data_IF_287782318373
#
_entry.id   IF_287782318373
#
_cell.length_a   1.000
_cell.length_b   1.000
_cell.length_c   1.000
_cell.angle_alpha   90.00
_cell.angle_beta   90.00
_cell.angle_gamma   90.00
#
_symmetry.space_group_name_H-M   'P 1'
#
loop_
_entity.id
_entity.type
_entity.pdbx_description
1 polymer ?
#
# COMPACT_ATOMS: atom_id res chain seq x y z
N UNK A 1 22.89 -13.71 21.64
CA UNK A 1 22.25 -12.28 21.37
C UNK A 1 21.15 -12.18 20.68
N UNK A 2 19.61 -11.88 21.09
CA UNK A 2 18.45 -11.62 20.09
C UNK A 2 18.87 -9.95 20.14
N UNK A 3 19.04 -9.68 18.74
CA UNK A 3 19.05 -8.38 18.13
C UNK A 3 17.78 -7.70 18.29
N UNK A 4 17.63 -7.28 19.37
CA UNK A 4 16.45 -6.60 19.67
C UNK A 4 16.14 -5.21 19.22
N UNK A 5 15.72 -5.52 17.96
CA UNK A 5 15.39 -4.53 16.64
C UNK A 5 13.94 -3.66 17.61
N UNK A 6 14.61 -2.31 17.94
CA UNK A 6 13.88 -1.57 18.70
C UNK A 6 12.66 -0.98 18.02
N UNK A 7 11.56 -1.23 18.55
CA UNK A 7 10.43 -0.37 17.93
C UNK A 7 10.85 1.12 17.26
N UNK A 8 10.40 1.52 16.11
CA UNK A 8 10.18 2.98 15.57
C UNK A 8 9.53 3.93 16.37
N UNK A 9 10.01 4.91 17.15
CA UNK A 9 9.11 6.03 17.61
C UNK A 9 8.25 6.35 16.32
N UNK A 10 7.27 7.08 17.00
CA UNK A 10 6.63 8.12 16.14
C UNK A 10 7.00 8.87 15.15
N UNK A 11 7.79 9.67 15.74
CA UNK A 11 8.59 10.27 14.89
C UNK A 11 9.58 9.80 13.91
N UNK A 12 9.99 8.40 13.76
CA UNK A 12 11.23 7.48 12.84
C UNK A 12 9.98 7.36 12.02
N UNK A 13 8.27 6.89 12.16
CA UNK A 13 7.62 6.40 11.64
C UNK A 13 7.23 7.78 10.90
N UNK A 14 6.83 8.44 11.06
CA UNK A 14 6.03 9.94 10.46
C UNK A 14 7.54 10.14 9.39
N UNK A 15 8.56 10.56 9.77
CA UNK A 15 9.82 10.21 8.81
C UNK A 15 10.17 9.61 7.79
N UNK A 16 9.47 8.20 8.04
CA UNK A 16 9.53 6.87 6.70
C UNK A 16 8.62 7.47 5.80
N UNK A 17 7.46 7.50 6.72
CA UNK A 17 6.31 7.68 5.88
C UNK A 17 6.93 9.08 4.59
N UNK A 18 6.79 10.11 5.24
CA UNK A 18 7.23 11.41 4.66
C UNK A 18 8.20 10.77 3.24
N UNK A 19 8.98 9.91 3.79
CA UNK A 19 10.63 10.05 2.52
C UNK A 19 9.64 9.43 1.68
N UNK A 20 8.84 8.16 2.11
CA UNK A 20 8.46 7.17 1.01
C UNK A 20 6.98 8.26 0.14
N UNK A 21 6.54 9.17 0.99
CA UNK A 21 5.86 9.86 -0.33
C UNK A 21 6.33 10.72 -1.12
N UNK A 22 7.79 11.10 -1.11
CA UNK A 22 8.79 12.03 -1.35
C UNK A 22 9.33 11.02 -2.82
N UNK A 23 9.45 9.66 -2.75
CA UNK A 23 9.90 8.79 -3.57
C UNK A 23 8.88 8.64 -4.55
N UNK A 24 7.29 8.36 -3.85
CA UNK A 24 6.11 7.77 -4.43
C UNK A 24 6.06 8.98 -5.84
N UNK A 25 6.21 10.48 -5.72
CA UNK A 25 5.67 11.47 -6.32
C UNK A 25 6.69 11.62 -7.16
N UNK A 26 8.12 11.41 -7.22
CA UNK A 26 9.28 11.30 -8.05
C UNK A 26 9.08 10.22 -8.96
N UNK A 27 8.80 8.91 -8.87
CA UNK A 27 8.44 7.54 -9.34
C UNK A 27 7.21 7.92 -10.10
N UNK A 28 5.84 8.64 -9.78
CA UNK A 28 4.75 9.73 -10.49
C UNK A 28 4.98 10.32 -11.75
N UNK A 29 6.00 11.07 -11.72
CA UNK A 29 6.56 11.97 -12.01
C UNK A 29 7.06 11.63 -13.58
N UNK A 30 8.08 10.78 -13.00
CA UNK A 30 8.48 9.66 -13.72
C UNK A 30 7.88 8.84 -14.77
N UNK A 31 6.68 7.88 -14.11
CA UNK A 31 5.87 7.33 -14.64
C UNK A 31 4.69 8.48 -16.14
N UNK A 32 4.63 9.47 -15.50
CA UNK A 32 4.00 10.33 -16.55
C UNK A 32 4.94 10.84 -17.46
N UNK A 33 6.07 11.38 -17.44
CA UNK A 33 6.64 11.35 -18.65
C UNK A 33 6.84 10.24 -19.54
N UNK A 34 6.81 8.92 -19.28
CA UNK A 34 6.85 7.94 -19.87
C UNK A 34 5.51 7.27 -20.42
N UNK A 35 4.46 7.90 -20.28
CA UNK A 35 3.15 7.62 -20.88
C UNK A 35 3.22 8.74 -21.68
N UNK A 36 3.81 10.09 -21.68
CA UNK A 36 3.95 11.53 -22.76
C UNK A 36 4.31 10.62 -23.94
N UNK A 37 5.47 10.11 -23.26
CA UNK A 37 6.31 9.48 -24.61
C UNK A 37 6.03 8.06 -25.32
N UNK A 38 5.31 7.52 -24.88
CA UNK A 38 4.78 6.52 -25.13
C UNK A 38 3.39 7.17 -26.08
N UNK A 39 2.84 7.91 -25.88
CA UNK A 39 1.67 8.61 -26.75
C UNK A 39 2.10 9.14 -27.85
N UNK A 40 3.01 9.91 -27.89
CA UNK A 40 3.83 10.32 -29.17
C UNK A 40 4.58 9.81 -29.68
N UNK A 41 5.09 8.50 -29.31
CA UNK A 41 5.93 7.46 -30.35
C UNK A 41 4.30 6.59 -30.99
N UNK A 42 3.43 6.35 -30.12
CA UNK A 42 2.31 5.63 -30.75
C UNK A 42 1.23 6.74 -32.12
N UNK A 43 1.54 8.20 -31.78
CA UNK A 43 1.24 9.15 -32.85
C UNK A 43 1.93 9.28 -33.61
N UNK A 44 3.15 9.41 -33.84
CA UNK A 44 4.24 10.32 -35.12
C UNK A 44 4.46 9.35 -35.67
N UNK A 45 4.32 8.06 -35.87
CA UNK A 45 4.46 6.81 -36.85
C UNK A 45 5.77 6.43 -36.87
N UNK A 46 6.57 6.74 -36.59
CA UNK A 46 7.61 5.48 -35.99
C UNK A 46 7.32 4.36 -35.60
N UNK A 47 7.40 3.37 -36.31
CA UNK A 47 7.07 2.01 -35.85
C UNK A 47 8.41 1.31 -35.06
N UNK A 48 8.90 2.22 -34.25
CA UNK A 48 10.00 2.21 -33.05
C UNK A 48 9.74 0.64 -32.19
N UNK A 49 8.81 -0.45 -32.25
CA UNK A 49 8.02 -1.29 -31.72
C UNK A 49 8.85 -1.60 -30.47
N UNK A 50 10.23 -2.22 -30.34
CA UNK A 50 11.41 -2.23 -29.49
C UNK A 50 11.27 -1.01 -28.29
N UNK A 51 11.37 -0.19 -28.90
CA UNK A 51 11.23 1.36 -28.01
C UNK A 51 9.76 1.22 -27.16
N UNK A 52 8.81 1.12 -28.27
CA UNK A 52 7.94 1.39 -27.10
C UNK A 52 7.74 0.19 -26.28
N UNK A 53 7.85 -1.21 -26.91
CA UNK A 53 7.68 -2.46 -25.76
C UNK A 53 8.75 -2.32 -24.77
N UNK A 54 9.65 -1.63 -24.80
CA UNK A 54 10.97 -1.02 -23.67
C UNK A 54 9.97 -0.19 -22.46
N UNK A 55 9.35 0.65 -23.10
CA UNK A 55 8.83 1.82 -22.43
C UNK A 55 7.60 1.38 -21.69
N UNK A 56 6.78 0.17 -22.11
CA UNK A 56 5.53 -0.30 -21.52
C UNK A 56 5.93 -1.60 -20.83
N UNK A 57 7.46 -2.02 -20.67
CA UNK A 57 7.70 -2.83 -19.34
C UNK A 57 8.37 -2.17 -18.45
N UNK A 58 8.84 -0.65 -18.72
CA UNK A 58 9.31 0.45 -17.72
C UNK A 58 7.97 0.99 -16.95
N UNK A 59 6.85 0.98 -17.92
CA UNK A 59 5.49 1.54 -16.93
C UNK A 59 5.01 0.73 -16.22
N UNK A 60 4.80 -0.72 -16.52
CA UNK A 60 4.57 -1.79 -15.89
C UNK A 60 5.51 -1.78 -14.11
N UNK A 61 6.59 -1.98 -14.48
CA UNK A 61 7.35 -1.91 -13.53
C UNK A 61 7.17 -0.70 -12.50
N UNK A 62 7.41 0.43 -12.97
CA UNK A 62 6.70 1.77 -12.03
C UNK A 62 5.70 1.70 -11.65
N UNK A 63 4.70 1.29 -12.04
CA UNK A 63 3.21 1.14 -11.64
C UNK A 63 3.22 0.22 -10.64
N UNK A 64 4.24 -1.17 -10.81
CA UNK A 64 4.08 -1.88 -9.53
C UNK A 64 4.99 -1.46 -8.40
N UNK A 65 5.87 -0.57 -8.35
CA UNK A 65 6.72 -0.03 -7.21
C UNK A 65 6.12 0.96 -6.91
N UNK A 66 5.36 1.90 -7.35
CA UNK A 66 4.65 2.67 -7.01
C UNK A 66 3.10 2.34 -5.86
N UNK A 67 2.41 0.74 -6.34
CA UNK A 67 1.63 0.58 -5.51
C UNK A 67 2.52 -0.11 -4.30
N UNK A 68 3.59 -0.54 -4.23
CA UNK A 68 4.60 -1.26 -3.15
C UNK A 68 4.58 0.31 -2.01
N UNK A 69 5.05 1.09 -2.80
CA UNK A 69 4.66 2.36 -1.63
C UNK A 69 3.94 2.93 -1.15
N UNK A 70 2.62 2.99 -2.11
CA UNK A 70 1.21 3.00 -1.54
C UNK A 70 0.68 2.13 -0.01
N UNK A 71 1.09 0.99 -0.40
CA UNK A 71 0.85 0.20 0.80
C UNK A 71 1.53 0.46 2.12
N UNK A 72 2.58 0.73 1.60
CA UNK A 72 3.73 0.92 2.63
C UNK A 72 3.76 2.11 3.36
N UNK A 73 3.04 3.41 2.99
CA UNK A 73 2.64 4.46 3.46
C UNK A 73 1.21 4.10 4.51
N UNK A 74 -0.02 3.04 3.66
CA UNK A 74 -1.37 2.77 4.54
C UNK A 74 -0.77 2.24 5.70
N UNK A 75 0.04 1.37 5.40
CA UNK A 75 0.23 0.45 6.90
C UNK A 75 1.40 1.93 7.80
N UNK A 76 1.91 2.82 7.70
CA UNK A 76 2.36 3.46 8.65
C UNK A 76 1.30 4.20 8.95
N UNK A 77 0.53 4.52 8.02
CA UNK A 77 -0.83 5.50 8.52
C UNK A 77 -1.96 4.87 9.80
N UNK A 78 -1.59 3.77 9.54
CA UNK A 78 -2.01 2.96 10.40
C UNK A 78 -1.42 2.77 12.15
N UNK A 79 -0.34 2.24 11.56
CA UNK A 79 0.50 2.52 13.20
C UNK A 79 0.57 3.63 13.75
N UNK A 80 1.02 5.03 12.32
CA UNK A 80 0.77 6.37 13.04
C UNK A 80 -0.27 6.39 14.21
N UNK A 81 -1.50 6.00 13.53
CA UNK A 81 -2.98 6.56 14.20
C UNK A 81 -3.32 5.73 15.44
N UNK A 82 -2.59 4.48 15.62
CA UNK A 82 -2.54 3.71 17.01
C UNK A 82 -1.96 4.08 18.16
N UNK A 83 -0.60 4.37 17.61
CA UNK A 83 0.61 5.00 19.02
C UNK A 83 -0.09 6.74 18.75
N UNK A 84 -0.04 7.07 18.03
CA UNK A 84 -0.69 8.92 18.41
C UNK A 84 -2.13 8.95 19.12
N UNK A 85 -2.72 8.10 19.04
CA UNK A 85 -4.04 8.34 19.61
C UNK A 85 -3.97 7.44 21.39
N UNK A 86 -2.65 6.63 21.28
CA UNK A 86 -2.10 6.31 22.68
C UNK A 86 -3.43 5.25 22.90
N UNK A 87 -3.95 4.57 22.27
CA UNK A 87 -5.24 3.84 22.70
C UNK A 87 -4.77 2.50 23.71
N UNK A 88 -3.76 1.96 23.48
CA UNK A 88 -3.22 0.86 24.71
C UNK A 88 -2.41 1.88 26.13
N UNK A 89 -2.64 2.72 25.29
CA UNK A 89 -1.55 3.09 27.24
C UNK A 89 -0.39 2.50 27.28
N UNK A 90 -0.23 2.46 29.00
CA UNK A 90 1.05 1.25 29.26
C UNK A 90 1.00 0.04 29.00
N UNK A 91 -0.38 -0.48 28.16
CA UNK A 91 0.06 -1.62 27.56
C UNK A 91 0.41 -2.00 26.40
N UNK A 92 1.13 -0.60 25.76
CA UNK A 92 2.03 -0.73 24.86
C UNK A 92 3.17 -1.75 24.69
N UNK A 93 4.20 -1.20 25.56
CA UNK A 93 4.94 -1.77 26.15
C UNK A 93 5.11 -3.40 26.04
N UNK A 94 3.63 -3.94 26.95
CA UNK A 94 3.51 -5.62 26.49
C UNK A 94 2.93 -5.91 24.98
N UNK A 95 2.85 -5.14 24.20
CA UNK A 95 2.88 -5.56 23.11
C UNK A 95 4.00 -5.00 21.90
N UNK A 96 5.20 -4.47 22.34
CA UNK A 96 6.24 -3.98 21.29
C UNK A 96 7.03 -5.70 22.49
N UNK A 97 6.74 -5.67 23.76
CA UNK A 97 7.59 -6.95 24.09
C UNK A 97 7.22 -8.34 23.83
N UNK A 98 5.94 -8.30 22.78
CA UNK A 98 5.21 -9.76 22.27
C UNK A 98 5.24 -10.00 20.91
N UNK A 99 5.79 -8.96 20.41
CA UNK A 99 5.41 -8.94 18.63
C UNK A 99 6.42 -7.87 18.08
N UNK A 100 7.46 -8.64 17.70
CA UNK A 100 8.30 -8.06 16.96
C UNK A 100 7.31 -7.33 16.02
N UNK A 101 8.04 -5.71 15.65
CA UNK A 101 7.78 -4.61 14.24
C UNK A 101 7.52 -5.17 13.01
N UNK A 102 8.01 -6.26 12.72
CA UNK A 102 7.72 -6.89 11.37
C UNK A 102 5.98 -7.66 11.90
N UNK A 103 6.10 -8.37 12.54
CA UNK A 103 4.84 -9.28 12.59
C UNK A 103 3.66 -8.28 12.90
N UNK A 104 3.80 -6.84 13.37
CA UNK A 104 3.09 -5.70 13.75
C UNK A 104 2.70 -5.29 12.57
N UNK A 105 3.68 -5.41 10.87
CA UNK A 105 3.23 -4.91 10.26
C UNK A 105 2.21 -5.42 9.32
N UNK A 106 2.76 -7.25 9.38
CA UNK A 106 1.88 -7.89 8.34
C UNK A 106 0.86 -8.24 9.28
N UNK A 107 0.43 -8.12 10.53
CA UNK A 107 -0.80 -8.02 11.37
C UNK A 107 -1.99 -7.02 10.65
N UNK A 108 -1.42 -5.62 10.67
CA UNK A 108 -2.05 -4.63 9.66
C UNK A 108 -2.36 -5.27 8.36
N UNK A 109 -1.52 -5.42 7.48
CA UNK A 109 -1.98 -6.05 6.36
C UNK A 109 -3.04 -7.49 6.50
N UNK A 110 -2.93 -7.94 7.49
CA UNK A 110 -3.92 -9.43 7.16
C UNK A 110 -5.32 -8.95 7.72
N UNK A 111 -5.02 -7.74 8.64
CA UNK A 111 -6.45 -6.73 8.95
C UNK A 111 -7.32 -6.12 8.23
N UNK A 112 -6.71 -6.14 6.85
CA UNK A 112 -6.92 -5.39 5.53
C UNK A 112 -6.89 -3.91 5.94
N UNK A 113 -5.63 -3.17 6.55
CA UNK A 113 -5.33 -1.68 7.10
C UNK A 113 -7.05 -1.39 7.82
N UNK A 114 -7.20 -2.10 8.60
CA UNK A 114 -8.33 -1.68 9.63
C UNK A 114 -7.60 -1.10 11.23
N UNK A 115 -7.69 0.09 11.50
CA UNK A 115 -7.20 0.33 12.62
C UNK A 115 -8.03 -0.33 13.81
N UNK A 116 -9.29 -0.46 13.67
CA UNK A 116 -9.76 -1.40 14.84
C UNK A 116 -10.04 -2.90 14.77
N UNK A 117 -9.54 -3.37 13.60
CA UNK A 117 -9.63 -5.16 13.46
C UNK A 117 -8.22 -5.35 14.41
N UNK A 118 -7.17 -4.61 13.56
CA UNK A 118 -5.26 -4.42 13.91
C UNK A 118 -5.73 -4.66 15.83
N UNK A 119 -6.10 -3.43 16.21
CA UNK A 119 -5.87 -2.82 17.63
C UNK A 119 -6.73 -4.27 18.34
N UNK A 120 -7.94 -4.96 17.75
CA UNK A 120 -8.65 -5.73 18.29
C UNK A 120 -7.88 -6.74 18.38
N UNK A 121 -7.11 -6.97 17.46
CA UNK A 121 -5.84 -8.27 17.22
C UNK A 121 -5.02 -8.37 18.24
N UNK A 122 -4.31 -7.28 18.35
CA UNK A 122 -3.10 -6.85 19.18
C UNK A 122 -3.47 -6.88 20.48
N UNK A 123 -4.87 -6.37 20.94
CA UNK A 123 -5.86 -6.62 21.96
C UNK A 123 -5.48 -8.10 22.74
N UNK A 124 -5.99 -9.45 21.70
CA UNK A 124 -6.09 -10.72 22.21
C UNK A 124 -4.63 -11.46 22.02
N UNK A 125 -3.78 -11.04 21.40
CA UNK A 125 -2.08 -11.17 21.43
C UNK A 125 -1.43 -11.29 22.36
N UNK A 126 -1.35 -9.56 22.72
CA UNK A 126 -1.31 -9.11 24.20
C UNK A 126 -1.76 -9.86 25.65
N UNK A 127 -2.93 -10.35 25.40
CA UNK A 127 -3.65 -10.86 26.12
C UNK A 127 -4.17 -9.67 27.54
N UNK A 128 -4.82 -8.83 26.99
CA UNK A 128 -5.18 -7.57 27.77
C UNK A 128 -6.21 -7.80 28.46
N UNK A 129 -6.84 -8.02 29.74
CA UNK A 129 -7.68 -7.90 30.19
C UNK A 129 -8.38 -6.67 30.95
N UNK A 130 -8.39 -5.47 30.33
CA UNK A 130 -8.67 -4.28 30.52
C UNK A 130 -10.08 -4.07 29.54
N UNK A 131 -11.06 -3.66 30.60
CA UNK A 131 -12.60 -3.35 29.48
C UNK A 131 -12.29 -1.71 29.39
N UNK A 132 -11.18 -0.92 29.60
CA UNK A 132 -11.48 0.65 29.40
C UNK A 132 -10.63 0.38 27.96
N UNK A 133 -9.29 -0.53 27.55
CA UNK A 133 -9.13 -0.72 26.64
C UNK A 133 -9.59 -1.00 25.25
N UNK A 134 -11.06 -2.04 25.55
CA UNK A 134 -11.66 -3.16 25.04
C UNK A 134 -12.84 -2.04 24.76
N UNK A 135 -13.10 -0.54 24.93
CA UNK A 135 -13.86 0.01 24.85
C UNK A 135 -13.54 0.66 23.83
N UNK A 136 -12.11 1.95 24.31
CA UNK A 136 -12.12 2.29 23.19
C UNK A 136 -11.57 1.60 21.83
N UNK A 137 -11.13 0.42 21.89
CA UNK A 137 -10.92 -0.11 20.95
C UNK A 137 -12.35 -0.40 20.05
N UNK A 138 -13.37 -0.88 20.32
CA UNK A 138 -14.75 -0.72 20.30
C UNK A 138 -15.43 0.48 19.93
N UNK A 139 -15.50 1.69 20.02
CA UNK A 139 -15.67 3.02 19.51
C UNK A 139 -14.68 3.59 18.72
N UNK A 140 -13.83 2.63 18.11
CA UNK A 140 -13.09 3.32 16.66
C UNK A 140 -14.64 2.86 15.78
N UNK A 141 -14.08 3.98 14.69
CA UNK A 141 -14.56 3.46 13.26
C UNK A 141 -14.58 2.28 13.14
N UNK A 142 -15.56 1.52 12.25
CA UNK A 142 -15.56 0.78 11.43
C UNK A 142 -15.15 1.23 10.32
N UNK A 143 -13.94 0.67 9.57
CA UNK A 143 -13.00 1.03 8.37
C UNK A 143 -14.20 1.06 7.23
N UNK A 144 -15.23 0.86 7.42
CA UNK A 144 -16.38 1.84 6.19
C UNK A 144 -17.26 2.44 6.93
N UNK A 145 -17.10 4.10 6.58
CA UNK A 145 -17.81 5.15 6.15
C UNK A 145 -16.82 5.79 4.50
N UNK A 146 -17.54 5.66 4.00
CA UNK A 146 -17.26 6.68 2.25
C UNK A 146 -16.24 6.24 2.08
N UNK A 147 -15.54 5.04 1.56
CA UNK A 147 -14.78 4.36 -0.20
C UNK A 147 -16.11 5.26 -1.03
N UNK A 148 -16.06 6.55 -1.50
CA UNK A 148 -16.41 6.43 -3.03
C UNK A 148 -16.77 5.37 -3.51
N UNK A 149 -17.45 4.79 -4.12
CA UNK A 149 -17.81 4.12 -4.90
C UNK A 149 -17.03 4.04 -6.33
N UNK A 150 -16.26 4.94 -6.53
CA UNK A 150 -15.69 5.38 -8.05
C UNK A 150 -14.02 4.71 -8.20
N UNK A 151 -13.69 4.23 -6.64
CA UNK A 151 -12.21 3.44 -6.90
C UNK A 151 -12.27 1.89 -6.64
N UNK A 152 -13.21 1.04 -6.55
CA UNK A 152 -13.44 -0.11 -6.79
C UNK A 152 -13.82 -0.09 -7.93
N UNK A 153 -14.02 0.85 -8.85
CA UNK A 153 -14.61 0.86 -10.43
C UNK A 153 -13.53 0.94 -11.53
N UNK A 154 -11.91 1.67 -10.94
CA UNK A 154 -11.01 2.42 -11.57
C UNK A 154 -9.97 0.82 -11.55
N UNK A 155 -9.44 0.00 -10.42
CA UNK A 155 -8.24 -1.20 -10.50
C UNK A 155 -8.97 -1.68 -11.25
N UNK A 156 -10.37 -1.83 -11.34
CA UNK A 156 -10.99 -3.30 -12.04
C UNK A 156 -11.18 -2.21 -13.47
N UNK A 157 -11.19 -1.44 -13.88
CA UNK A 157 -10.91 -0.41 -15.30
C UNK A 157 -9.72 -0.60 -15.95
N UNK A 158 -8.42 -0.37 -15.02
CA UNK A 158 -7.14 -0.63 -15.42
C UNK A 158 -6.81 -1.50 -15.66
N UNK A 159 -7.12 -2.90 -14.69
CA UNK A 159 -6.96 -4.00 -14.61
C UNK A 159 -7.72 -4.62 -16.22
N UNK A 160 -8.96 -4.73 -16.69
CA UNK A 160 -9.93 -4.69 -17.83
C UNK A 160 -8.98 -3.69 -18.75
N UNK A 161 -8.54 -3.00 -18.52
CA UNK A 161 -7.69 -2.61 -19.87
C UNK A 161 -6.13 -3.03 -20.20
N UNK A 162 -5.98 -3.93 -19.10
CA UNK A 162 -4.81 -4.81 -19.37
C UNK A 162 -4.90 -5.89 -19.73
N UNK A 163 -6.04 -6.25 -19.16
CA UNK A 163 -6.37 -8.08 -19.76
C UNK A 163 -6.97 -7.58 -21.06
N UNK A 164 -7.65 -6.67 -21.84
CA UNK A 164 -8.14 -6.60 -22.96
C UNK A 164 -7.16 -6.16 -23.92
N UNK A 165 -6.21 -5.77 -23.86
CA UNK A 165 -4.61 -5.65 -24.38
C UNK A 165 -3.90 -6.78 -24.74
N UNK A 166 -3.93 -7.21 -23.01
CA UNK A 166 -3.75 -8.48 -23.77
C UNK A 166 -4.21 -9.74 -24.09
N UNK A 167 -5.51 -9.77 -24.20
CA UNK A 167 -6.49 -10.69 -25.10
C UNK A 167 -6.42 -9.84 -26.43
N UNK A 168 -6.50 -9.15 -26.86
CA UNK A 168 -5.92 -8.05 -28.40
C UNK A 168 -4.57 -8.42 -28.96
N UNK A 169 -3.36 -8.85 -28.41
CA UNK A 169 -2.14 -9.07 -28.39
C UNK A 169 -1.92 -10.75 -29.08
N UNK A 170 -3.31 -10.98 -28.45
CA UNK A 170 -3.19 -12.95 -28.35
C UNK A 170 -3.90 -13.14 -29.84
N UNK A 171 -5.06 -12.58 -30.26
CA UNK A 171 -5.87 -12.42 -31.15
C UNK A 171 -5.10 -12.39 -32.34
N UNK A 172 -4.37 -10.79 -32.46
CA UNK A 172 -3.39 -10.43 -33.54
C UNK A 172 -2.27 -11.77 -33.83
N UNK A 173 -1.54 -12.33 -32.80
CA UNK A 173 -0.91 -13.17 -32.92
C UNK A 173 -1.15 -14.59 -33.61
N UNK A 174 -2.64 -14.92 -33.17
CA UNK A 174 -3.44 -15.90 -33.54
C UNK A 174 -4.19 -15.76 -35.13
N UNK A 175 -4.11 -13.97 -35.75
CA UNK A 175 -4.72 -14.09 -36.94
C UNK A 175 -3.50 -13.95 -37.93
N UNK A 176 -2.46 -13.41 -37.42
CA UNK A 176 -1.01 -12.95 -38.24
C UNK A 176 -0.13 -14.14 -38.48
N UNK A 177 0.05 -15.20 -36.98
CA UNK A 177 1.06 -16.03 -37.49
C UNK A 177 0.13 -16.84 -37.65
#
# INVERSE_FOLDING_TARGET
MKNIVEYPTLVEIKDKKQKIIEEGEKKLRELNNIRVTLEELRTNSQNDLDKIAQLEEKESSLTSEILKLDLSIKILEVLEYIIESNIFGDYWKIIEEKIPYEELLNIVVENGLSVKKTCMELYKIANIDDKNILNKIQNLPDDYSKETKEESKLQNKYLNKIISRITRLKEFKNKYG
#
